data_IF_986449688085
#
_entry.id   IF_986449688085
#
_cell.length_a   1.000
_cell.length_b   1.000
_cell.length_c   1.000
_cell.angle_alpha   90.00
_cell.angle_beta   90.00
_cell.angle_gamma   90.00
#
_symmetry.space_group_name_H-M   'P 1'
#
loop_
_entity.id
_entity.type
_entity.pdbx_description
1 polymer ?
#
# COMPACT_ATOMS: atom_id res chain seq x y z
N UNK A 1 -12.92 -4.95 -9.00
CA UNK A 1 -12.55 -4.08 -10.30
C UNK A 1 -13.47 -4.68 -11.29
N UNK A 2 -13.95 -3.66 -11.80
CA UNK A 2 -14.95 -4.55 -13.85
C UNK A 2 -14.53 -3.45 -14.45
N UNK A 3 -13.72 -4.28 -15.86
CA UNK A 3 -13.70 -3.33 -17.10
C UNK A 3 -12.84 -2.51 -17.20
N UNK A 4 -11.92 -1.95 -15.54
CA UNK A 4 -11.12 -1.28 -15.74
C UNK A 4 -10.18 -0.84 -16.29
N UNK A 5 -10.17 0.61 -17.16
CA UNK A 5 -9.43 1.10 -18.28
C UNK A 5 -8.62 2.41 -17.85
N UNK A 6 -7.24 2.50 -18.31
CA UNK A 6 -6.51 3.69 -17.83
C UNK A 6 -5.64 3.82 -18.42
N UNK A 7 -5.96 5.23 -19.44
CA UNK A 7 -4.91 6.06 -20.20
C UNK A 7 -4.39 6.92 -20.01
N UNK A 8 -3.29 7.36 -19.81
CA UNK A 8 -2.80 8.85 -19.78
C UNK A 8 -2.55 9.29 -21.34
N UNK A 9 -2.42 10.51 -21.23
CA UNK A 9 -2.00 11.53 -22.48
C UNK A 9 -1.23 11.93 -22.47
N UNK A 10 -0.14 11.99 -23.47
CA UNK A 10 0.96 12.80 -23.42
C UNK A 10 0.76 13.96 -24.41
N UNK A 11 2.03 14.61 -24.70
CA UNK A 11 1.96 15.71 -25.87
C UNK A 11 2.11 14.63 -27.32
N UNK A 12 1.04 14.31 -28.09
CA UNK A 12 1.19 13.77 -29.42
C UNK A 12 1.18 12.41 -28.86
N UNK A 13 0.86 11.57 -28.11
CA UNK A 13 0.39 10.12 -27.26
C UNK A 13 -0.76 9.46 -26.49
N UNK A 14 -1.32 8.39 -26.51
CA UNK A 14 -1.97 7.89 -25.78
C UNK A 14 -1.70 6.31 -25.15
N UNK A 15 -1.25 6.44 -24.13
CA UNK A 15 -0.57 5.32 -23.18
C UNK A 15 -1.35 4.37 -22.46
N UNK A 16 -2.06 3.66 -23.06
CA UNK A 16 -3.00 2.50 -22.64
C UNK A 16 -2.21 1.58 -21.32
N UNK A 17 -2.17 1.99 -20.44
CA UNK A 17 -1.65 1.26 -19.08
C UNK A 17 -2.57 0.28 -18.53
N UNK A 18 -3.59 0.26 -18.64
CA UNK A 18 -4.63 -0.91 -17.67
C UNK A 18 -5.25 -1.14 -19.32
N UNK A 19 -5.81 -2.26 -19.69
CA UNK A 19 -6.89 -2.56 -20.83
C UNK A 19 -7.57 -3.78 -20.06
N UNK A 20 -8.92 -2.74 -19.46
CA UNK A 20 -10.08 -3.56 -19.05
C UNK A 20 -9.68 -4.56 -17.88
N UNK A 21 -9.17 -4.25 -17.06
CA UNK A 21 -9.41 -5.06 -16.19
C UNK A 21 -10.31 -5.46 -15.16
N UNK A 22 -10.44 -6.55 -15.26
CA UNK A 22 -12.05 -7.50 -14.08
C UNK A 22 -10.78 -8.28 -13.08
N UNK A 23 -11.18 -8.02 -11.90
CA UNK A 23 -10.19 -8.70 -10.46
C UNK A 23 -11.32 -8.26 -9.87
N UNK A 24 -11.57 -9.22 -8.62
CA UNK A 24 -12.02 -9.48 -7.24
C UNK A 24 -11.36 -9.90 -6.49
N UNK A 25 -11.30 -9.10 -5.07
CA UNK A 25 -10.65 -9.19 -3.94
C UNK A 25 -11.24 -9.27 -2.61
N UNK A 26 -10.61 -10.34 -1.73
CA UNK A 26 -11.87 -10.97 -0.32
C UNK A 26 -11.00 -10.42 0.55
N UNK A 27 -11.92 -10.19 1.72
CA UNK A 27 -11.18 -9.77 3.19
C UNK A 27 -10.38 -11.02 3.68
N UNK A 28 -9.24 -10.93 4.03
CA UNK A 28 -8.36 -11.34 4.97
C UNK A 28 -7.90 -12.36 3.74
N UNK A 29 -7.22 -11.84 2.70
CA UNK A 29 -6.34 -12.13 1.71
C UNK A 29 -5.13 -11.62 1.68
N UNK A 30 -4.13 -12.44 1.28
CA UNK A 30 -2.69 -11.89 0.36
C UNK A 30 -2.72 -12.36 -1.12
N UNK A 31 -2.70 -11.48 -1.62
CA UNK A 31 -2.83 -11.10 -3.49
C UNK A 31 -1.59 -10.67 -3.66
N UNK A 32 -0.80 -11.35 -4.34
CA UNK A 32 0.35 -10.81 -5.08
C UNK A 32 -0.05 -10.19 -6.67
N UNK A 33 -0.12 -9.66 -6.86
CA UNK A 33 0.14 -8.99 -8.49
C UNK A 33 1.35 -9.17 -9.26
N UNK A 34 1.79 -9.93 -9.85
CA UNK A 34 2.93 -10.25 -10.55
C UNK A 34 2.86 -9.97 -11.85
N UNK A 35 3.99 -9.09 -12.23
CA UNK A 35 4.25 -8.65 -13.90
C UNK A 35 5.48 -7.90 -13.85
N UNK A 36 6.06 -7.80 -15.28
CA UNK A 36 7.08 -7.33 -15.36
C UNK A 36 7.16 -5.72 -14.86
N UNK A 37 8.20 -5.38 -14.83
CA UNK A 37 8.29 -3.60 -14.72
C UNK A 37 7.58 -2.71 -16.16
N UNK A 38 6.93 -2.25 -15.74
CA UNK A 38 5.88 -1.16 -16.47
C UNK A 38 4.52 -1.85 -17.25
N UNK A 39 4.67 -2.90 -16.29
CA UNK A 39 2.77 -3.16 -17.44
C UNK A 39 1.67 -2.95 -16.48
N UNK A 40 1.75 -2.45 -15.82
CA UNK A 40 0.72 -1.43 -15.22
C UNK A 40 0.46 -1.80 -13.63
N UNK A 41 1.32 -2.50 -13.22
CA UNK A 41 1.12 -3.32 -11.48
C UNK A 41 0.76 -1.68 -10.41
N UNK A 42 2.07 -0.90 -10.32
CA UNK A 42 1.81 0.53 -9.96
C UNK A 42 0.53 1.38 -10.24
N UNK A 43 -0.23 1.33 -11.15
CA UNK A 43 -1.24 1.88 -11.65
C UNK A 43 -2.43 1.25 -11.41
N UNK A 44 -2.30 0.05 -11.93
CA UNK A 44 -3.51 -0.64 -10.85
C UNK A 44 -3.53 -0.10 -9.46
N UNK A 45 -2.84 -0.36 -8.68
CA UNK A 45 -2.31 -0.25 -7.33
C UNK A 45 -2.90 1.28 -6.97
N UNK A 46 -2.40 2.11 -7.65
CA UNK A 46 -3.11 3.18 -7.20
C UNK A 46 -4.40 3.49 -7.61
N UNK A 47 -5.30 3.53 -8.10
CA UNK A 47 -6.50 3.26 -8.58
C UNK A 47 -7.09 2.41 -7.66
N UNK A 48 -6.88 1.14 -7.21
CA UNK A 48 -7.24 0.47 -5.68
C UNK A 48 -7.07 1.48 -4.46
N UNK A 49 -6.06 1.88 -4.74
CA UNK A 49 -5.75 2.74 -3.45
C UNK A 49 -6.09 4.32 -3.59
N UNK A 50 -7.08 4.60 -4.64
CA UNK A 50 -7.97 6.50 -4.73
C UNK A 50 -6.51 7.39 -5.09
N UNK A 51 -5.52 6.95 -5.31
CA UNK A 51 -4.34 8.16 -5.43
C UNK A 51 -4.55 8.55 -6.88
N UNK A 52 -4.82 7.66 -7.73
CA UNK A 52 -5.63 8.28 -9.17
C UNK A 52 -6.65 7.43 -9.99
N UNK A 53 -7.33 8.06 -10.90
CA UNK A 53 -8.61 7.63 -11.01
C UNK A 53 -8.77 6.89 -12.31
N UNK A 54 -9.28 6.01 -13.05
CA UNK A 54 -9.74 5.54 -13.59
C UNK A 54 -10.13 5.97 -14.83
N UNK A 55 -9.98 5.66 -16.65
CA UNK A 55 -10.55 6.11 -17.43
C UNK A 55 -12.12 5.88 -18.01
N UNK A 56 -12.33 4.63 -17.74
CA UNK A 56 -13.48 3.77 -17.83
C UNK A 56 -13.37 2.19 -16.84
N UNK A 57 -14.72 1.86 -17.40
CA UNK A 57 -14.70 0.98 -16.14
C UNK A 57 -15.65 1.18 -14.71
N UNK A 58 -15.52 -0.10 -13.68
CA UNK A 58 -15.98 0.48 -12.32
C UNK A 58 -15.28 -0.60 -11.25
N UNK A 59 -14.76 0.26 -10.47
CA UNK A 59 -14.23 0.24 -8.83
C UNK A 59 -15.27 0.79 -7.98
N UNK A 60 -15.20 -0.82 -7.46
CA UNK A 60 -16.57 -1.07 -6.46
C UNK A 60 -15.93 -1.77 -5.14
N UNK A 61 -16.24 -0.87 -4.54
CA UNK A 61 -15.62 -1.11 -2.84
C UNK A 61 -16.77 -1.57 -2.00
N UNK A 62 -17.34 -2.70 -1.00
CA UNK A 62 -18.43 -2.89 -0.51
C UNK A 62 -19.43 -2.56 -0.73
N UNK A 63 -19.69 -3.15 -2.39
CA UNK A 63 -20.72 -3.23 -2.75
C UNK A 63 -21.12 -1.51 -3.12
N UNK A 64 -20.48 -0.90 -2.94
CA UNK A 64 -20.96 1.17 -3.31
C UNK A 64 -19.64 1.38 -4.66
N UNK A 65 -19.91 1.52 -5.76
CA UNK A 65 -19.91 1.95 -6.82
C UNK A 65 -18.68 3.40 -6.68
N UNK A 66 -17.34 3.40 -6.79
CA UNK A 66 -16.79 4.80 -6.95
C UNK A 66 -17.24 5.94 -7.83
N UNK A 67 -17.71 5.46 -8.50
CA UNK A 67 -18.92 6.77 -9.73
C UNK A 67 -19.65 7.33 -8.97
N UNK A 68 -19.99 6.96 -7.97
CA UNK A 68 -20.81 7.73 -7.16
C UNK A 68 -20.09 9.13 -5.77
N UNK A 69 -18.56 8.10 -5.84
CA UNK A 69 -17.55 9.06 -4.92
C UNK A 69 -17.62 10.26 -5.01
N UNK A 70 -17.53 11.54 -4.08
CA UNK A 70 -17.64 12.83 -3.91
C UNK A 70 -16.06 12.96 -2.93
N UNK A 71 -15.24 13.74 -3.59
CA UNK A 71 -14.11 14.14 -3.13
C UNK A 71 -14.16 13.99 -1.62
N UNK A 72 -14.83 13.88 -0.68
CA UNK A 72 -15.11 13.86 0.68
C UNK A 72 -15.14 11.99 1.14
N UNK A 73 -15.98 11.20 0.31
CA UNK A 73 -15.84 9.97 0.37
C UNK A 73 -13.98 9.23 -0.39
N UNK A 74 -13.32 9.97 -1.23
CA UNK A 74 -12.35 9.42 -1.56
C UNK A 74 -11.33 9.60 -0.41
N UNK A 75 -11.34 11.19 0.39
CA UNK A 75 -10.68 11.24 1.36
C UNK A 75 -10.90 10.36 2.78
N UNK A 76 -12.22 10.31 2.63
CA UNK A 76 -11.99 9.59 3.83
C UNK A 76 -11.54 7.77 3.68
N UNK A 77 -11.95 7.37 2.61
CA UNK A 77 -11.54 5.90 2.00
C UNK A 77 -9.71 6.01 2.00
N UNK A 78 -8.65 6.90 1.59
CA UNK A 78 -7.54 7.12 1.80
C UNK A 78 -7.47 7.00 3.41
N UNK A 79 -7.91 8.04 4.40
CA UNK A 79 -7.68 7.90 5.69
C UNK A 79 -7.83 6.86 6.69
N UNK A 80 -9.06 6.04 6.18
CA UNK A 80 -9.62 5.44 6.87
C UNK A 80 -9.35 3.70 6.78
N UNK A 81 -9.72 3.49 5.31
CA UNK A 81 -9.99 2.08 4.84
C UNK A 81 -8.45 1.83 4.21
N UNK A 82 -7.47 2.51 4.14
CA UNK A 82 -6.28 2.52 3.42
C UNK A 82 -5.01 2.71 3.72
N UNK A 83 -3.93 1.54 4.28
CA UNK A 83 -3.03 2.32 4.41
C UNK A 83 -1.49 1.64 3.08
N UNK A 84 -0.66 2.45 2.99
CA UNK A 84 0.26 2.46 1.84
C UNK A 84 1.55 2.16 2.09
N UNK A 85 2.11 1.21 1.53
CA UNK A 85 3.45 1.12 2.03
C UNK A 85 4.62 0.73 0.31
N UNK A 86 5.68 1.57 0.26
CA UNK A 86 6.28 1.95 -0.87
C UNK A 86 7.60 1.50 -0.68
N UNK A 87 7.92 1.16 -1.86
CA UNK A 87 9.55 0.66 -2.51
C UNK A 87 10.69 2.26 -1.94
N UNK A 88 10.10 2.66 -1.22
CA UNK A 88 11.22 3.75 -1.71
C UNK A 88 10.98 4.53 0.08
N UNK A 89 9.88 4.09 0.58
CA UNK A 89 9.62 4.30 2.00
C UNK A 89 8.66 5.51 2.35
N UNK A 90 9.03 6.78 1.31
CA UNK A 90 8.36 8.26 1.99
C UNK A 90 8.20 8.38 2.94
N UNK A 91 9.23 8.73 3.87
CA UNK A 91 9.60 9.04 5.24
C UNK A 91 9.98 10.84 4.94
N UNK A 92 9.55 11.25 5.66
CA UNK A 92 9.87 12.80 6.16
C UNK A 92 10.88 12.98 6.92
N UNK A 93 12.21 13.12 6.10
CA UNK A 93 14.01 13.08 6.76
C UNK A 93 14.18 13.49 7.85
N UNK A 94 13.33 14.86 7.82
CA UNK A 94 13.76 15.88 9.54
C UNK A 94 12.71 15.19 10.28
N UNK A 95 11.85 14.75 10.19
CA UNK A 95 10.94 14.27 11.32
C UNK A 95 11.47 12.83 12.15
N UNK A 96 11.06 12.87 13.31
CA UNK A 96 11.51 11.24 14.01
C UNK A 96 10.96 10.14 12.97
N UNK A 97 11.03 9.22 13.71
CA UNK A 97 10.23 8.31 13.23
C UNK A 97 8.94 8.05 14.10
N UNK A 98 8.70 8.32 15.23
CA UNK A 98 7.62 8.26 15.77
C UNK A 98 6.61 9.38 14.92
N UNK A 99 7.11 10.95 14.53
CA UNK A 99 6.60 12.20 14.23
C UNK A 99 5.28 11.27 12.37
N UNK A 100 6.66 10.48 11.80
CA UNK A 100 6.18 9.86 10.40
C UNK A 100 4.93 8.83 10.07
N UNK A 101 5.13 8.31 11.60
CA UNK A 101 3.47 7.65 11.95
C UNK A 101 2.54 8.43 12.18
N UNK A 102 2.60 9.25 12.95
CA UNK A 102 1.85 10.39 13.69
C UNK A 102 0.85 11.33 12.46
N UNK A 103 1.81 11.06 11.64
CA UNK A 103 1.20 11.94 10.45
C UNK A 103 -0.15 11.34 9.60
N UNK A 104 -0.28 10.14 9.60
CA UNK A 104 -1.18 9.49 9.34
C UNK A 104 -2.66 10.08 10.44
N UNK A 105 -2.34 9.87 11.62
CA UNK A 105 -3.01 10.06 12.60
C UNK A 105 -3.66 11.84 12.10
N UNK A 106 -2.65 12.48 12.50
CA UNK A 106 -2.99 13.98 11.88
C UNK A 106 -4.10 14.09 11.08
N UNK A 107 -3.62 13.73 10.02
CA UNK A 107 -4.09 13.41 8.88
C UNK A 107 -5.81 13.25 9.03
N UNK A 108 -6.45 11.97 10.05
CA UNK A 108 -7.36 11.63 10.32
C UNK A 108 -8.14 12.25 11.52
N UNK A 109 -7.67 13.43 11.93
CA UNK A 109 -8.21 14.34 12.85
C UNK A 109 -8.33 13.80 14.30
N UNK A 110 -7.09 12.82 14.34
CA UNK A 110 -6.84 12.15 15.81
C UNK A 110 -6.13 13.25 16.64
N UNK A 111 -6.46 13.27 18.29
CA UNK A 111 -5.85 13.98 19.19
C UNK A 111 -4.75 14.39 19.73
N UNK A 112 -3.45 15.09 20.13
CA UNK A 112 -2.33 14.43 20.39
C UNK A 112 -1.95 13.68 21.41
N UNK A 113 -2.36 13.19 22.81
CA UNK A 113 -2.28 12.58 23.58
C UNK A 113 -2.32 11.38 22.55
N UNK A 114 -3.66 10.77 21.96
CA UNK A 114 -4.27 9.69 21.76
C UNK A 114 -3.04 9.26 20.47
N UNK A 115 -2.92 9.94 19.56
CA UNK A 115 -1.88 10.31 18.34
C UNK A 115 -0.52 9.44 18.66
N UNK A 116 0.34 10.42 19.85
CA UNK A 116 1.11 9.71 20.40
C UNK A 116 1.12 7.87 20.72
N UNK A 117 0.32 8.12 21.05
CA UNK A 117 0.18 6.63 22.47
C UNK A 117 0.06 5.44 21.23
N UNK A 118 -1.01 5.45 20.04
CA UNK A 118 -1.76 4.63 19.00
C UNK A 118 -0.11 4.75 17.78
N UNK A 119 0.72 5.79 17.61
CA UNK A 119 1.84 5.82 17.20
C UNK A 119 2.77 5.00 17.63
N UNK A 120 3.43 5.09 18.74
CA UNK A 120 4.21 4.29 19.73
C UNK A 120 3.90 2.76 19.92
N UNK A 121 2.82 2.39 20.05
CA UNK A 121 2.40 1.30 20.04
C UNK A 121 2.52 0.13 18.50
N UNK A 122 1.93 1.13 17.12
CA UNK A 122 2.25 0.43 16.21
C UNK A 122 3.71 0.63 15.66
N UNK A 123 4.43 1.35 16.11
CA UNK A 123 6.02 1.16 16.29
C UNK A 123 6.87 0.17 17.05
N UNK A 124 5.92 -0.41 18.52
CA UNK A 124 6.37 -1.41 19.25
C UNK A 124 6.29 -2.61 18.60
N UNK A 125 5.34 -2.40 17.60
CA UNK A 125 4.38 -3.77 17.32
C UNK A 125 5.66 -4.37 15.69
N UNK A 126 5.53 -3.73 15.24
CA UNK A 126 7.17 -3.74 14.07
C UNK A 126 8.03 -3.91 15.12
N UNK A 127 8.41 -4.02 16.20
CA UNK A 127 9.87 -4.04 17.29
C UNK A 127 10.73 -3.18 16.54
N UNK A 128 9.99 -1.74 16.51
CA UNK A 128 10.89 -0.16 16.47
C UNK A 128 10.79 0.37 18.06
N UNK A 129 10.26 0.22 19.13
CA UNK A 129 9.52 0.49 20.29
C UNK A 129 10.56 1.50 21.29
N UNK A 130 12.08 1.08 20.79
CA UNK A 130 13.38 1.97 21.65
C UNK A 130 13.65 2.51 20.78
N UNK A 131 13.01 3.10 19.14
CA UNK A 131 13.60 3.80 18.01
C UNK A 131 12.91 5.17 17.97
N UNK A 132 11.87 5.31 18.58
CA UNK A 132 10.91 6.36 18.46
C UNK A 132 11.56 7.77 18.21
N UNK A 133 12.58 8.12 18.46
CA UNK A 133 12.79 9.57 18.77
C UNK A 133 14.36 9.50 17.26
N UNK A 134 14.20 8.40 17.07
CA UNK A 134 15.23 9.03 16.13
C UNK A 134 14.96 9.43 14.63
N UNK A 135 15.69 10.11 13.50
CA UNK A 135 15.23 10.06 12.03
C UNK A 135 15.62 8.96 11.39
N UNK A 136 14.86 8.91 9.77
CA UNK A 136 14.91 7.94 9.23
C UNK A 136 16.38 7.86 8.66
N UNK A 137 17.05 8.72 8.75
CA UNK A 137 18.82 9.22 8.09
C UNK A 137 19.98 8.21 9.09
N UNK A 138 19.14 8.04 10.22
CA UNK A 138 19.73 6.64 11.41
C UNK A 138 19.28 5.44 11.27
N UNK A 139 18.66 5.12 10.33
CA UNK A 139 17.81 4.14 10.23
C UNK A 139 18.32 3.15 9.33
N UNK A 140 18.42 1.71 9.33
CA UNK A 140 18.77 1.09 8.34
C UNK A 140 17.38 1.10 7.22
N UNK A 141 17.83 0.48 6.25
CA UNK A 141 16.22 0.33 4.86
C UNK A 141 15.37 -0.31 5.87
N UNK A 142 16.07 -1.45 6.37
CA UNK A 142 14.58 -2.47 6.63
C UNK A 142 13.56 -1.76 8.32
N UNK A 143 14.46 -1.02 8.75
CA UNK A 143 13.93 -0.42 9.94
C UNK A 143 12.69 0.91 9.55
N UNK A 144 13.60 1.60 8.01
CA UNK A 144 12.79 2.78 7.66
C UNK A 144 11.12 1.81 6.51
N UNK A 145 11.39 0.60 6.77
CA UNK A 145 10.43 -0.21 5.90
C UNK A 145 9.33 -0.36 6.88
N UNK A 146 9.92 -0.61 8.17
CA UNK A 146 9.12 -0.79 9.22
C UNK A 146 8.14 -0.02 9.93
N UNK A 147 8.93 1.23 10.06
CA UNK A 147 8.42 2.76 9.66
C UNK A 147 7.43 2.95 9.32
N UNK A 148 7.59 2.98 7.72
CA UNK A 148 6.12 2.41 6.86
C UNK A 148 5.31 2.07 6.68
N UNK A 149 5.70 0.28 7.50
CA UNK A 149 4.40 -0.52 7.74
C UNK A 149 3.36 -0.16 8.69
N UNK A 150 4.11 0.55 9.87
CA UNK A 150 3.44 0.85 11.39
C UNK A 150 3.13 1.79 10.92
N UNK A 151 3.31 3.45 9.78
CA UNK A 151 2.41 4.87 9.68
C UNK A 151 1.40 3.77 8.89
N UNK A 152 1.50 2.70 7.95
CA UNK A 152 0.62 2.52 7.11
C UNK A 152 -1.07 1.70 7.76
N UNK A 153 -0.61 0.92 8.97
CA UNK A 153 -1.69 0.38 9.77
C UNK A 153 -1.83 1.10 11.15
N UNK A 154 -1.39 2.19 11.36
CA UNK A 154 -1.75 2.62 12.78
C UNK A 154 -3.15 3.63 12.77
N UNK A 155 -4.06 3.68 11.27
CA UNK A 155 -5.29 3.59 11.44
C UNK A 155 -6.12 2.58 11.32
N UNK A 156 -5.32 1.41 11.53
CA UNK A 156 -6.11 0.11 11.44
C UNK A 156 -7.08 0.02 10.20
N UNK A 157 -6.38 0.05 8.61
CA UNK A 157 -7.36 -0.05 7.27
C UNK A 157 -7.97 -1.62 7.23
N UNK A 158 -8.72 -1.49 6.53
CA UNK A 158 -9.11 -2.77 5.97
C UNK A 158 -8.24 -3.52 4.65
N UNK A 159 -7.53 -2.56 4.26
CA UNK A 159 -6.40 -3.00 3.22
C UNK A 159 -5.39 -2.54 2.86
N UNK A 160 -4.47 -3.05 3.10
CA UNK A 160 -2.99 -2.59 3.12
C UNK A 160 -2.25 -3.01 1.31
N UNK A 161 -1.85 -1.87 0.88
CA UNK A 161 -1.35 -1.58 -0.39
C UNK A 161 0.13 -1.87 -0.12
N UNK A 162 1.25 -2.41 -0.69
CA UNK A 162 2.29 -2.60 -0.90
C UNK A 162 2.82 -2.62 -2.55
N UNK A 163 3.67 -1.85 -2.81
CA UNK A 163 4.22 -1.48 -4.00
C UNK A 163 5.84 -1.53 -3.83
N UNK A 164 5.93 -2.68 -4.31
CA UNK A 164 7.45 -3.73 -4.15
C UNK A 164 8.11 -3.58 -2.90
N UNK A 165 7.47 -3.98 -1.77
CA UNK A 165 7.99 -3.51 -0.48
C UNK A 165 9.12 -4.05 0.03
N UNK A 166 9.69 -5.06 -0.66
CA UNK A 166 11.67 -5.17 -0.98
C UNK A 166 12.30 -5.24 -1.73
N UNK A 167 11.80 -4.26 -2.53
CA UNK A 167 13.10 -4.14 -3.76
C UNK A 167 13.92 -3.51 -3.37
N UNK A 168 14.39 -2.61 -2.26
CA UNK A 168 15.53 -1.91 -1.97
C UNK A 168 16.05 -2.48 -0.71
N UNK A 169 15.43 -3.97 -0.41
CA UNK A 169 16.32 -4.61 0.88
C UNK A 169 17.06 -6.14 0.46
N UNK A 170 17.88 -6.35 0.84
CA UNK A 170 18.93 -7.36 1.13
C UNK A 170 17.79 -8.54 1.50
N UNK A 171 17.92 -9.87 0.94
CA UNK A 171 17.45 -11.38 1.40
C UNK A 171 16.53 -11.66 2.35
N UNK A 172 17.68 -11.46 3.52
CA UNK A 172 17.53 -11.63 4.91
C UNK A 172 16.20 -10.81 5.63
N UNK A 173 16.48 -9.42 4.94
CA UNK A 173 15.39 -8.26 5.80
C UNK A 173 14.29 -8.30 4.89
N UNK A 174 14.41 -8.61 3.54
CA UNK A 174 13.37 -8.80 2.74
C UNK A 174 12.48 -9.82 3.09
N UNK A 175 12.84 -11.07 3.82
CA UNK A 175 11.96 -12.09 4.56
C UNK A 175 11.16 -11.64 5.52
N UNK A 176 12.24 -10.76 6.60
CA UNK A 176 12.07 -10.05 7.86
C UNK A 176 10.22 -9.54 7.70
N UNK A 177 10.35 -8.19 6.15
CA UNK A 177 9.53 -7.61 5.85
C UNK A 177 8.01 -8.48 5.61
N UNK A 178 8.33 -9.60 4.34
CA UNK A 178 6.94 -10.76 4.26
C UNK A 178 6.54 -11.42 5.15
N UNK A 179 7.62 -11.43 6.31
CA UNK A 179 6.45 -12.22 7.42
C UNK A 179 5.69 -11.37 7.98
N UNK A 180 5.91 -9.92 8.47
CA UNK A 180 4.71 -8.64 8.86
C UNK A 180 4.10 -8.87 7.77
N UNK A 181 4.18 -8.83 6.33
CA UNK A 181 3.06 -8.41 5.64
C UNK A 181 1.68 -9.77 5.54
N UNK A 182 2.01 -10.82 6.12
CA UNK A 182 2.22 -12.00 6.11
C UNK A 182 1.12 -12.48 7.22
N UNK A 183 1.89 -11.77 8.16
CA UNK A 183 0.78 -11.56 9.56
C UNK A 183 -0.51 -10.86 9.53
N UNK A 184 0.17 -9.46 9.21
CA UNK A 184 -1.44 -8.69 8.97
C UNK A 184 -2.70 -8.96 7.73
N UNK A 185 -2.38 -9.81 6.95
CA UNK A 185 -2.82 -10.78 6.04
C UNK A 185 -4.16 -11.68 6.57
N UNK A 186 -3.48 -11.97 8.00
CA UNK A 186 -4.43 -13.04 8.69
C UNK A 186 -5.72 -12.31 9.04
N UNK A 187 -6.17 -10.59 9.02
CA UNK A 187 -7.36 -9.96 9.32
C UNK A 187 -7.62 -8.64 8.53
N UNK A 188 -7.32 -8.83 7.57
CA UNK A 188 -7.16 -7.75 6.37
C UNK A 188 -6.87 -8.26 5.44
N UNK A 189 -7.43 -7.32 3.93
CA UNK A 189 -6.14 -7.20 2.70
C UNK A 189 -5.38 -6.90 2.74
N UNK A 190 -4.56 -7.76 1.62
CA UNK A 190 -2.80 -7.54 1.35
C UNK A 190 -2.78 -7.81 0.04
N UNK A 191 -2.90 -6.62 -0.73
CA UNK A 191 -2.56 -6.37 -1.62
C UNK A 191 -1.26 -5.99 -2.47
N UNK A 192 -0.31 -6.71 -2.44
CA UNK A 192 1.46 -6.78 -3.10
C UNK A 192 1.17 -6.32 -4.79
N UNK A 193 2.15 -5.55 -5.18
CA UNK A 193 2.67 -5.76 -6.70
C UNK A 193 3.87 -6.12 -6.49
N UNK A 194 4.71 -6.61 -7.39
CA UNK A 194 5.97 -6.89 -7.23
C UNK A 194 6.38 -7.41 -8.44
N UNK A 195 7.80 -7.80 -9.11
CA UNK A 195 8.30 -8.25 -10.14
C UNK A 195 8.72 -9.83 -9.78
N UNK A 196 9.23 -9.88 -8.43
CA UNK A 196 10.00 -11.13 -8.16
C UNK A 196 8.74 -12.59 -7.83
N UNK A 197 8.65 -13.18 -8.21
CA UNK A 197 8.11 -14.61 -8.17
C UNK A 197 8.10 -15.48 -7.29
N UNK A 198 9.47 -15.28 -6.65
CA UNK A 198 9.55 -16.39 -5.78
C UNK A 198 9.00 -16.11 -4.47
N UNK A 199 9.25 -14.26 -4.16
CA UNK A 199 8.35 -14.00 -3.20
C UNK A 199 6.62 -14.31 -3.50
N UNK A 200 5.81 -13.99 -4.64
CA UNK A 200 4.84 -14.06 -4.72
C UNK A 200 4.46 -15.42 -4.19
N UNK A 201 5.03 -16.54 -4.80
CA UNK A 201 4.83 -17.77 -4.62
C UNK A 201 5.02 -18.33 -3.08
N UNK A 202 5.86 -18.04 -1.93
CA UNK A 202 6.04 -18.10 -0.68
C UNK A 202 5.14 -17.13 -0.02
N UNK A 203 4.74 -16.36 -0.32
CA UNK A 203 4.05 -15.61 0.63
C UNK A 203 2.36 -15.69 0.09
N UNK A 204 1.84 -15.34 -1.20
CA UNK A 204 0.25 -14.50 -1.30
C UNK A 204 -0.40 -16.15 -1.17
N UNK A 205 -1.16 -15.90 -0.74
CA UNK A 205 -2.54 -17.02 -0.73
C UNK A 205 -2.95 -17.14 -2.47
N UNK A 206 -3.06 -15.78 -3.41
CA UNK A 206 -3.49 -16.05 -4.57
C UNK A 206 -2.40 -15.05 -5.74
N UNK A 207 -1.98 -15.09 -6.49
CA UNK A 207 -1.30 -14.56 -7.70
C UNK A 207 -2.45 -14.40 -8.65
N UNK A 208 -2.21 -12.71 -9.03
CA UNK A 208 -2.89 -12.49 -10.25
C UNK A 208 -2.01 -11.68 -11.26
N UNK A 209 -1.88 -12.46 -12.18
CA UNK A 209 -0.29 -11.91 -13.55
C UNK A 209 -0.93 -11.35 -14.23
N UNK A 210 -0.45 -10.06 -14.21
CA UNK A 210 -0.61 -8.62 -15.10
C UNK A 210 0.84 -8.48 -16.11
N UNK A 211 0.07 -8.42 -17.50
CA UNK A 211 0.90 -8.76 -18.81
C UNK A 211 0.53 -7.38 -19.63
N UNK A 212 1.23 -6.44 -19.89
CA UNK A 212 0.83 -5.33 -20.44
C UNK A 212 -0.63 -4.85 -20.78
N UNK A 213 -0.91 -4.52 -19.78
CA UNK A 213 -2.40 -4.15 -19.10
C UNK A 213 -3.32 -5.00 -18.87
N UNK A 214 -3.09 -6.27 -19.11
CA UNK A 214 -4.17 -7.54 -18.87
C UNK A 214 -3.82 -8.51 -17.88
N UNK A 215 -4.92 -8.59 -17.06
CA UNK A 215 -4.93 -9.86 -16.30
C UNK A 215 -5.00 -11.15 -16.97
#
# INVERSE_FOLDING_TARGET
LNKIVKKYETAGSTVEALKGISVGFRNSEFVAILGPSGCGKTTLLNIIGGLDRYTSGDLVINGRSTKEYRDADWDSYRNHSIGFVFQSYNLIPHQSVLANVELALTLSGVGREERRRRAAEALKAVGLGDQLHKKPGQMSGGQMQRVAIARALVNDPDILLADEPTGALDTETSVQIMDILREVAGNRLVIMVTHNPELAEKYATRIVRLLDGHI
#
